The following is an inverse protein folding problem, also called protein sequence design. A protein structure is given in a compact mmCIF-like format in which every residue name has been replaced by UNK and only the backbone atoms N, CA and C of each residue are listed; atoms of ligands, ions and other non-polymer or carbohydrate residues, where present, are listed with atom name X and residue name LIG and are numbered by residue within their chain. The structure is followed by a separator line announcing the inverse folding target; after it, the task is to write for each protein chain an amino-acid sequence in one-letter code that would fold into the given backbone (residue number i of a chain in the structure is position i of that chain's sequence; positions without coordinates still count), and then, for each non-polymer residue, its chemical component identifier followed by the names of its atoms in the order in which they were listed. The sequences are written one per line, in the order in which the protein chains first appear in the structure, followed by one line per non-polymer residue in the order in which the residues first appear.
data_IF_326300208945
#
_entry.id   IF_326300208945
#
_cell.length_a   1.000
_cell.length_b   1.000
_cell.length_c   1.000
_cell.angle_alpha   90.00
_cell.angle_beta   90.00
_cell.angle_gamma   90.00
#
_symmetry.space_group_name_H-M   'P 1'
#
loop_
_entity.id
_entity.type
_entity.pdbx_description
1 polymer ?
#
# COMPACT_ATOMS: atom_id res chain seq x y z
N UNK A 1 35.68 -6.45 -9.63
CA UNK A 1 34.67 -5.19 -9.07
C UNK A 1 33.81 -6.26 -7.69
N UNK A 2 33.65 -5.93 -6.37
CA UNK A 2 33.17 -6.56 -5.30
C UNK A 2 31.90 -5.76 -4.62
N UNK A 3 31.78 -4.65 -5.63
CA UNK A 3 30.68 -4.23 -5.15
C UNK A 3 29.03 -4.58 -4.67
N UNK A 4 28.52 -5.28 -5.96
CA UNK A 4 26.97 -5.93 -5.53
C UNK A 4 27.26 -6.86 -3.80
N UNK A 5 28.24 -7.44 -4.21
CA UNK A 5 28.32 -8.52 -2.97
C UNK A 5 28.74 -7.90 -1.58
N UNK A 6 29.47 -7.11 -1.63
CA UNK A 6 29.32 -6.15 -0.74
C UNK A 6 28.33 -5.30 -0.37
N UNK A 7 27.34 -4.74 -1.30
CA UNK A 7 26.10 -4.09 -1.00
C UNK A 7 25.16 -4.99 -0.47
N UNK A 8 24.97 -6.62 -0.65
CA UNK A 8 24.28 -7.95 -0.72
C UNK A 8 24.37 -8.03 1.19
N UNK A 9 25.80 -7.92 1.54
CA UNK A 9 25.96 -8.27 2.55
C UNK A 9 25.61 -7.31 3.72
N UNK A 10 25.99 -5.85 3.42
CA UNK A 10 25.52 -4.60 3.97
C UNK A 10 24.24 -4.62 4.51
N UNK A 11 23.52 -5.33 3.40
CA UNK A 11 21.91 -5.19 3.45
C UNK A 11 21.62 -6.30 4.45
N UNK A 12 21.69 -7.12 3.83
CA UNK A 12 21.58 -8.64 4.88
C UNK A 12 21.77 -8.39 6.35
N UNK A 13 23.16 -7.48 6.62
CA UNK A 13 23.25 -7.35 7.94
C UNK A 13 22.77 -6.37 8.79
N UNK A 14 22.43 -5.00 7.99
CA UNK A 14 21.24 -4.16 8.35
C UNK A 14 20.08 -4.80 8.79
N UNK A 15 19.25 -5.75 8.12
CA UNK A 15 18.33 -6.90 8.63
C UNK A 15 18.17 -7.40 9.36
N UNK A 16 19.22 -8.16 9.54
CA UNK A 16 20.10 -9.23 10.67
C UNK A 16 19.75 -7.92 12.14
N UNK A 17 20.17 -6.95 12.14
CA UNK A 17 20.37 -5.86 13.05
C UNK A 17 19.09 -5.33 13.54
N UNK A 18 18.51 -5.44 12.19
CA UNK A 18 16.67 -4.36 12.48
C UNK A 18 16.14 -5.54 12.99
N UNK A 19 16.17 -6.90 12.55
CA UNK A 19 15.32 -7.81 13.03
C UNK A 19 15.54 -8.19 14.83
N UNK A 20 16.86 -8.38 15.09
CA UNK A 20 17.39 -7.75 16.71
C UNK A 20 16.70 -6.88 16.92
N UNK A 21 16.41 -5.62 17.01
CA UNK A 21 16.07 -4.89 17.36
C UNK A 21 14.22 -4.55 17.41
N UNK A 22 13.60 -4.97 16.19
CA UNK A 22 12.39 -5.22 15.78
C UNK A 22 11.91 -6.23 17.30
N UNK A 23 12.76 -7.51 17.64
CA UNK A 23 12.66 -8.13 18.47
C UNK A 23 12.52 -7.75 19.49
N UNK A 24 13.72 -6.81 20.31
CA UNK A 24 14.04 -6.55 21.30
C UNK A 24 12.92 -5.09 21.83
N UNK A 25 11.98 -4.66 20.54
CA UNK A 25 11.14 -2.95 20.98
C UNK A 25 10.06 -4.10 20.95
N UNK A 26 10.09 -5.92 21.21
CA UNK A 26 8.66 -6.26 21.13
C UNK A 26 7.39 -6.03 20.54
N UNK A 27 7.64 -5.83 19.24
CA UNK A 27 6.58 -5.15 18.08
C UNK A 27 6.30 -6.62 17.76
N UNK A 28 5.08 -7.03 17.41
CA UNK A 28 4.23 -7.77 16.98
C UNK A 28 4.70 -8.64 15.81
N UNK A 29 4.77 -10.07 15.75
CA UNK A 29 4.25 -10.71 14.54
C UNK A 29 3.49 -10.55 13.53
N UNK A 30 3.46 -9.94 12.75
CA UNK A 30 2.46 -9.80 11.73
C UNK A 30 1.69 -10.63 11.07
N UNK A 31 0.54 -11.09 10.93
CA UNK A 31 -0.12 -12.21 10.14
C UNK A 31 -0.95 -10.76 8.70
N UNK A 32 -0.04 -10.70 8.04
CA UNK A 32 -0.32 -9.34 7.04
C UNK A 32 -1.71 -10.22 6.08
N UNK A 33 -1.89 -11.53 6.07
CA UNK A 33 -3.11 -11.88 5.36
C UNK A 33 -4.57 -12.09 6.10
N UNK A 34 -4.38 -12.21 7.64
CA UNK A 34 -5.38 -12.10 8.92
C UNK A 34 -5.74 -10.40 8.91
N UNK A 35 -4.90 -9.62 8.62
CA UNK A 35 -5.23 -8.09 8.71
C UNK A 35 -6.35 -7.81 7.72
N UNK A 36 -6.24 -8.27 6.45
CA UNK A 36 -7.65 -7.74 5.36
C UNK A 36 -8.76 -9.38 5.50
N UNK A 37 -8.05 -10.06 5.28
CA UNK A 37 -8.69 -11.22 5.23
C UNK A 37 -9.98 -11.88 6.68
N UNK A 38 -11.22 -12.17 7.12
CA UNK A 38 -10.99 -13.00 8.18
C UNK A 38 -10.25 -14.35 8.34
N UNK A 39 -10.15 -14.93 9.62
CA UNK A 39 -9.39 -16.13 9.91
C UNK A 39 -10.71 -16.92 9.07
N UNK A 40 -10.43 -17.65 8.70
CA UNK A 40 -11.30 -19.47 8.11
C UNK A 40 -11.39 -19.65 9.21
N UNK A 41 -12.59 -19.49 9.90
CA UNK A 41 -13.09 -20.68 11.03
C UNK A 41 -13.21 -21.79 10.27
N UNK A 42 -12.57 -22.84 10.57
CA UNK A 42 -13.37 -24.39 10.00
C UNK A 42 -14.54 -24.42 10.63
N UNK A 43 -15.25 -24.22 9.58
CA UNK A 43 -16.68 -24.59 10.30
C UNK A 43 -17.60 -24.25 8.96
N UNK A 44 -17.88 -25.15 8.11
CA UNK A 44 -19.36 -25.38 6.77
C UNK A 44 -20.39 -25.53 7.88
N UNK A 45 -20.90 -24.14 7.78
CA UNK A 45 -22.32 -23.52 8.21
C UNK A 45 -23.30 -22.67 7.36
N UNK A 46 -23.92 -22.94 6.71
CA UNK A 46 -24.84 -22.22 5.98
C UNK A 46 -25.81 -21.36 7.36
N UNK A 47 -26.06 -20.49 6.93
CA UNK A 47 -27.14 -19.98 7.66
C UNK A 47 -27.39 -18.70 6.87
N UNK A 48 -28.33 -18.41 6.23
CA UNK A 48 -29.16 -17.16 5.90
C UNK A 48 -29.65 -17.03 6.79
N UNK A 49 -29.28 -15.94 7.20
CA UNK A 49 -29.79 -14.91 8.49
C UNK A 49 -29.17 -13.56 8.02
N UNK A 50 -30.06 -12.54 7.80
CA UNK A 50 -29.60 -11.17 7.10
C UNK A 50 -29.42 -10.48 8.31
N UNK A 51 -28.44 -10.22 8.71
CA UNK A 51 -27.96 -9.81 9.54
C UNK A 51 -26.27 -9.68 9.53
N UNK A 52 -25.74 -8.69 8.52
CA UNK A 52 -24.30 -9.47 8.06
C UNK A 52 -23.09 -8.70 9.35
N UNK A 53 -23.06 -9.72 9.95
CA UNK A 53 -22.19 -9.62 10.74
C UNK A 53 -20.88 -10.26 10.86
N UNK A 54 -19.74 -8.71 10.83
CA UNK A 54 -18.13 -9.43 11.14
C UNK A 54 -17.38 -10.77 10.24
N UNK A 55 -17.76 -10.47 8.78
CA UNK A 55 -16.17 -11.70 8.31
C UNK A 55 -15.59 -10.88 7.90
N UNK A 56 -14.69 -9.84 8.82
CA UNK A 56 -13.81 -8.87 8.35
C UNK A 56 -12.40 -9.37 9.14
N UNK A 57 -11.38 -8.98 8.56
CA UNK A 57 -9.98 -8.80 8.96
C UNK A 57 -10.23 -8.33 9.94
N UNK A 58 -8.62 -7.90 10.90
CA UNK A 58 -8.71 -6.91 11.82
C UNK A 58 -8.70 -5.39 11.51
N UNK A 59 -8.22 -4.99 10.43
CA UNK A 59 -8.22 -4.10 9.31
C UNK A 59 -10.01 -3.18 9.96
N UNK A 60 -11.18 -4.17 9.08
CA UNK A 60 -12.37 -4.14 9.06
C UNK A 60 -12.86 -3.23 10.87
N UNK A 61 -12.69 -3.88 11.68
CA UNK A 61 -12.55 -3.15 13.23
C UNK A 61 -12.70 -1.47 13.12
N UNK A 62 -11.71 -1.06 12.15
CA UNK A 62 -11.41 0.49 12.40
C UNK A 62 -12.30 0.85 10.70
N UNK A 63 -13.63 0.32 10.15
CA UNK A 63 -13.94 0.80 9.18
C UNK A 63 -14.53 2.12 9.26
N UNK A 64 -15.83 1.93 10.42
CA UNK A 64 -16.34 3.08 10.89
C UNK A 64 -15.22 4.63 11.64
N UNK A 65 -14.24 4.01 11.96
CA UNK A 65 -13.66 5.43 12.26
C UNK A 65 -13.08 5.98 11.00
N UNK A 66 -12.64 5.13 9.94
CA UNK A 66 -12.19 5.55 8.92
C UNK A 66 -13.10 6.56 7.94
N UNK A 67 -14.04 5.86 7.94
CA UNK A 67 -15.26 6.32 7.15
C UNK A 67 -15.76 8.12 8.22
N UNK A 68 -15.44 8.09 9.38
CA UNK A 68 -15.28 9.10 10.08
C UNK A 68 -14.71 10.58 10.01
N UNK A 69 -13.19 9.80 9.63
CA UNK A 69 -12.36 10.41 8.72
C UNK A 69 -12.43 10.85 7.79
N UNK A 70 -12.90 10.05 6.87
CA UNK A 70 -13.51 10.60 5.21
C UNK A 70 -14.70 11.93 5.44
N UNK A 71 -15.31 11.67 6.32
CA UNK A 71 -16.81 12.50 6.31
C UNK A 71 -16.65 13.65 6.96
N UNK A 72 -15.31 13.92 7.71
CA UNK A 72 -15.19 15.11 8.54
C UNK A 72 -16.08 14.82 9.93
N UNK A 73 -16.21 13.44 10.50
CA UNK A 73 -16.81 13.27 11.59
C UNK A 73 -16.01 13.22 12.85
N UNK A 74 -14.48 13.17 12.52
CA UNK A 74 -13.61 11.73 13.23
C UNK A 74 -12.76 13.24 13.30
N UNK A 75 -11.86 13.64 14.45
CA UNK A 75 -10.78 14.66 13.95
C UNK A 75 -9.66 13.58 13.61
N UNK A 76 -8.61 14.07 12.73
CA UNK A 76 -7.47 13.19 12.26
C UNK A 76 -6.26 14.29 12.33
N UNK A 77 -4.95 13.71 13.02
CA UNK A 77 -3.94 14.57 12.67
C UNK A 77 -3.28 14.50 11.53
N UNK A 78 -3.21 13.46 10.74
CA UNK A 78 -2.84 13.21 9.65
C UNK A 78 -3.70 13.55 8.46
N UNK A 79 -4.69 13.96 8.47
CA UNK A 79 -5.74 14.84 8.02
C UNK A 79 -5.66 16.40 7.93
N UNK A 80 -5.05 16.74 9.37
CA UNK A 80 -5.18 17.85 9.83
C UNK A 80 -3.82 18.28 9.10
N UNK A 81 -2.86 17.85 9.06
CA UNK A 81 -1.17 17.83 8.36
C UNK A 81 -1.61 17.57 6.85
N UNK A 82 -2.58 17.17 6.48
CA UNK A 82 -2.66 17.36 4.69
C UNK A 82 -2.98 18.37 4.05
N UNK A 83 -4.24 18.85 5.31
CA UNK A 83 -5.19 20.21 5.10
C UNK A 83 -4.02 21.15 4.77
N UNK A 84 -3.10 20.66 5.88
CA UNK A 84 -2.10 22.13 5.81
C UNK A 84 -1.21 22.43 4.77
N UNK A 85 -0.78 21.36 4.40
CA UNK A 85 0.05 20.95 3.46
C UNK A 85 -0.56 21.72 2.13
N UNK A 86 -1.75 21.23 1.88
CA UNK A 86 -2.55 21.46 1.07
C UNK A 86 -2.55 23.18 0.78
N UNK A 87 -2.72 23.67 1.90
CA UNK A 87 -2.99 25.38 2.35
C UNK A 87 -2.09 26.38 1.76
N UNK A 88 -0.48 25.30 2.00
CA UNK A 88 0.50 25.81 1.68
C UNK A 88 0.84 25.47 -0.19
N UNK A 89 -0.02 24.89 -0.46
CA UNK A 89 0.16 25.05 -2.03
C UNK A 89 0.99 23.04 -2.11
N UNK A 90 1.39 22.53 -1.39
CA UNK A 90 2.36 21.19 -1.32
C UNK A 90 2.11 19.90 -1.51
N UNK A 91 2.44 19.23 -2.31
CA UNK A 91 2.04 18.00 -2.87
C UNK A 91 0.48 17.66 -3.19
N UNK A 92 0.59 18.45 -4.50
CA UNK A 92 -0.40 18.02 -5.97
C UNK A 92 0.27 16.81 -6.35
N UNK A 93 1.66 16.78 -6.49
CA UNK A 93 1.77 15.46 -7.45
C UNK A 93 2.70 14.33 -5.61
N UNK A 94 2.04 13.54 -5.64
CA UNK A 94 2.64 12.11 -4.54
C UNK A 94 4.62 12.57 -4.85
N UNK A 95 4.83 12.64 -6.13
CA UNK A 95 6.39 12.63 -7.03
C UNK A 95 7.56 13.17 -5.83
N UNK A 96 6.64 14.57 -5.27
CA UNK A 96 8.08 15.01 -5.19
C UNK A 96 8.01 15.43 -3.30
N UNK A 97 7.44 14.71 -2.54
CA UNK A 97 7.09 14.65 -1.14
C UNK A 97 7.87 13.50 -0.49
N UNK A 98 9.36 13.25 -0.93
CA UNK A 98 9.80 12.67 -0.16
C UNK A 98 11.38 13.00 0.32
N UNK A 99 11.38 14.52 -0.43
CA UNK A 99 13.01 15.12 0.21
C UNK A 99 11.93 16.70 1.16
N UNK A 100 10.97 16.69 1.58
CA UNK A 100 10.86 17.89 1.77
C UNK A 100 9.52 17.96 2.73
N UNK A 101 10.00 16.84 3.98
CA UNK A 101 9.57 17.13 5.53
C UNK A 101 10.00 15.70 6.52
N UNK A 102 11.07 15.84 6.86
CA UNK A 102 11.59 15.07 7.89
C UNK A 102 10.64 15.36 9.21
N UNK A 103 9.71 16.37 9.00
CA UNK A 103 8.78 16.42 10.33
C UNK A 103 7.50 15.75 9.92
N UNK A 104 7.45 14.91 8.16
CA UNK A 104 6.26 14.04 7.84
C UNK A 104 6.85 12.92 7.29
N UNK A 105 7.14 12.23 7.45
CA UNK A 105 7.07 10.67 7.22
C UNK A 105 5.84 10.19 6.93
N UNK A 106 4.68 10.97 6.41
CA UNK A 106 3.75 10.33 5.96
C UNK A 106 3.37 9.21 4.84
N UNK A 107 4.39 8.68 4.70
CA UNK A 107 4.54 7.36 4.03
C UNK A 107 4.71 5.88 5.18
N UNK A 108 5.00 6.26 5.99
CA UNK A 108 5.35 5.23 6.59
C UNK A 108 4.42 4.73 7.58
N UNK A 109 4.12 3.57 7.36
CA UNK A 109 3.63 2.30 8.48
C UNK A 109 4.00 1.98 9.59
N UNK A 110 4.81 2.47 9.96
CA UNK A 110 5.80 2.45 11.00
C UNK A 110 5.96 0.89 10.88
N UNK A 111 6.39 0.02 11.79
CA UNK A 111 6.96 -1.02 11.75
C UNK A 111 5.89 -2.39 10.66
N UNK A 112 4.81 -2.08 10.32
CA UNK A 112 4.19 -2.70 8.99
C UNK A 112 4.36 -2.79 8.03
N UNK A 113 6.43 -1.73 7.70
CA UNK A 113 6.43 -1.92 6.46
C UNK A 113 6.01 -1.30 4.90
N UNK A 114 6.52 -2.01 4.06
CA UNK A 114 5.92 -1.38 2.47
C UNK A 114 4.65 -2.66 2.34
N UNK A 115 5.09 -4.07 3.20
CA UNK A 115 3.67 -5.16 2.92
C UNK A 115 2.83 -4.41 3.45
N UNK A 116 2.71 -4.39 4.64
CA UNK A 116 1.63 -3.85 5.19
C UNK A 116 1.33 -2.57 4.79
N UNK A 117 1.01 -1.65 4.04
CA UNK A 117 0.73 -0.45 3.28
C UNK A 117 -0.05 -0.78 2.57
N UNK A 118 0.53 -2.02 1.25
CA UNK A 118 0.18 -2.56 0.09
C UNK A 118 -1.11 -3.14 0.94
N UNK A 119 -1.28 -3.62 2.00
CA UNK A 119 -2.51 -4.66 2.39
C UNK A 119 -3.88 -3.21 2.80
N UNK A 120 -3.21 -2.41 3.80
CA UNK A 120 -4.14 -1.61 4.12
C UNK A 120 -4.61 -0.54 2.95
N UNK A 121 -3.74 -0.17 1.57
CA UNK A 121 -4.37 0.68 0.84
C UNK A 121 -5.25 0.22 -0.29
N UNK A 122 -4.93 -1.86 -0.71
CA UNK A 122 -5.53 -2.76 -0.81
C UNK A 122 -7.15 -2.52 -0.52
N UNK A 123 -6.94 -2.73 1.04
CA UNK A 123 -8.93 -2.67 1.83
C UNK A 123 -8.64 -1.87 1.77
N UNK A 124 -8.56 -0.33 1.56
CA UNK A 124 -9.34 0.93 1.89
C UNK A 124 -9.72 1.48 0.64
N UNK A 125 -8.76 1.01 -0.72
CA UNK A 125 -9.45 1.66 -1.93
C UNK A 125 -10.47 0.51 -2.66
N UNK A 126 -10.86 -0.81 -1.70
CA UNK A 126 -11.84 -1.92 -1.90
C UNK A 126 -13.10 -1.27 -1.51
N UNK A 127 -13.07 -0.97 -0.01
CA UNK A 127 -14.11 -1.07 0.96
C UNK A 127 -14.60 0.25 1.67
N UNK A 128 -13.66 1.27 1.11
CA UNK A 128 -14.27 2.75 1.60
C UNK A 128 -14.49 3.49 0.04
N UNK A 129 -14.28 2.65 -0.90
CA UNK A 129 -14.38 3.48 -2.11
C UNK A 129 -15.91 4.39 -2.35
N UNK A 130 -17.01 3.94 -1.86
CA UNK A 130 -18.18 4.70 -2.10
C UNK A 130 -18.35 5.57 -1.17
N UNK A 131 -17.77 5.41 -0.34
CA UNK A 131 -17.29 6.85 0.95
C UNK A 131 -16.93 7.75 0.28
N UNK A 132 -15.59 7.30 0.27
CA UNK A 132 -14.59 8.24 -0.30
C UNK A 132 -14.95 8.93 -1.86
N UNK A 133 -15.75 8.25 -2.84
CA UNK A 133 -16.36 9.36 -3.84
C UNK A 133 -17.53 10.31 -3.43
N UNK A 134 -18.05 9.70 -2.66
CA UNK A 134 -19.58 10.00 -2.15
C UNK A 134 -18.76 12.09 -1.64
N UNK A 135 -17.48 11.53 -0.63
CA UNK A 135 -17.06 12.95 -0.24
C UNK A 135 -15.93 13.32 -1.31
N UNK A 136 -15.60 13.07 -2.12
CA UNK A 136 -14.78 14.00 -2.76
C UNK A 136 -15.44 14.61 -4.26
N UNK A 137 -16.51 15.04 -3.95
CA UNK A 137 -17.26 15.69 -4.97
C UNK A 137 -17.73 17.19 -4.00
N UNK A 138 -17.31 17.12 -2.53
CA UNK A 138 -17.61 18.11 -1.48
C UNK A 138 -16.14 18.70 -0.93
N UNK A 139 -15.29 17.57 -0.76
CA UNK A 139 -14.15 17.94 0.20
C UNK A 139 -13.09 18.32 -1.04
N UNK A 140 -12.58 19.77 -0.43
CA UNK A 140 -11.36 20.26 -1.22
C UNK A 140 -10.24 19.57 -1.01
N UNK A 141 -9.82 18.78 0.22
CA UNK A 141 -8.56 18.29 0.23
C UNK A 141 -8.78 16.87 -0.87
N UNK A 142 -9.64 16.02 -0.97
CA UNK A 142 -9.39 15.21 -1.69
C UNK A 142 -9.70 15.26 -3.32
N UNK A 143 -10.42 16.90 -3.74
CA UNK A 143 -9.97 17.20 -4.80
C UNK A 143 -8.39 17.60 -4.90
N UNK A 144 -7.80 18.69 -4.49
CA UNK A 144 -6.64 18.79 -4.63
C UNK A 144 -5.49 17.88 -4.92
N UNK A 145 -5.86 16.98 -3.93
CA UNK A 145 -4.70 15.87 -3.77
C UNK A 145 -4.87 14.70 -3.86
N UNK A 146 -6.28 14.29 -5.19
CA UNK A 146 -6.44 13.22 -5.84
C UNK A 146 -7.12 12.44 -4.64
N UNK A 147 -7.71 11.53 -5.19
CA UNK A 147 -8.73 10.15 -4.37
C UNK A 147 -7.23 9.10 -3.89
N UNK A 148 -6.19 9.03 -4.25
CA UNK A 148 -5.19 7.98 -4.56
C UNK A 148 -4.09 8.94 -3.35
N UNK A 149 -3.84 10.30 -3.45
CA UNK A 149 -3.59 11.09 -2.35
C UNK A 149 -4.09 11.33 -0.98
N UNK A 150 -5.23 11.33 -1.17
CA UNK A 150 -5.49 11.20 0.47
C UNK A 150 -5.83 10.23 0.56
N UNK A 151 -6.50 8.68 0.28
CA UNK A 151 -5.86 7.65 0.65
C UNK A 151 -4.57 6.86 1.66
N UNK A 152 -4.12 7.50 0.89
CA UNK A 152 -2.19 7.64 0.97
C UNK A 152 -1.47 8.48 1.87
N UNK A 153 -2.09 9.73 2.42
CA UNK A 153 -1.57 10.35 2.90
C UNK A 153 -2.38 10.53 4.30
N UNK A 154 -3.43 10.07 4.39
CA UNK A 154 -4.45 10.23 4.96
C UNK A 154 -5.36 8.87 6.13
N UNK A 155 -5.84 8.08 5.37
CA UNK A 155 -6.37 6.81 5.36
C UNK A 155 -5.44 5.57 5.58
N UNK A 156 -4.37 5.42 5.18
CA UNK A 156 -3.88 4.88 5.33
C UNK A 156 -2.72 4.97 6.47
N UNK A 157 -2.06 6.31 6.52
CA UNK A 157 -1.53 5.86 8.36
C UNK A 157 -2.57 6.38 9.13
N UNK A 158 -4.21 7.07 9.37
CA UNK A 158 -4.79 6.99 10.48
C UNK A 158 -4.47 4.98 10.48
N UNK A 159 -5.18 4.22 9.40
CA UNK A 159 -5.55 2.57 10.25
C UNK A 159 -4.50 2.28 10.29
N UNK A 160 -2.59 2.67 9.95
CA UNK A 160 -1.69 2.26 10.80
C UNK A 160 -1.40 2.45 11.98
N UNK A 161 -2.17 3.97 12.28
CA UNK A 161 -1.63 3.96 13.77
C UNK A 161 -2.99 3.49 14.66
N UNK A 162 -4.11 3.08 14.14
CA UNK A 162 -5.40 2.41 14.72
C UNK A 162 -4.65 0.86 15.17
N UNK A 163 -4.05 0.47 14.95
CA UNK A 163 -3.67 -1.01 14.18
C UNK A 163 -2.31 -0.77 15.28
N UNK A 164 -1.57 -0.14 15.11
CA UNK A 164 -0.57 0.00 16.10
C UNK A 164 -0.96 0.54 17.56
N UNK A 165 -1.81 1.42 18.06
CA UNK A 165 -2.37 1.21 19.42
C UNK A 165 -3.00 -0.08 19.69
N UNK A 166 -3.61 -0.63 18.71
CA UNK A 166 -4.50 -1.82 19.27
C UNK A 166 -3.24 -3.03 19.54
N UNK A 167 -2.28 -3.48 18.86
CA UNK A 167 -1.43 -4.13 18.97
C UNK A 167 -0.20 -4.11 20.02
N UNK A 168 0.01 -2.57 20.81
CA UNK A 168 0.84 -2.42 21.62
C UNK A 168 0.04 -1.79 23.00
N UNK A 169 -1.56 -1.84 23.05
CA UNK A 169 -2.43 -1.42 23.87
C UNK A 169 -1.95 0.03 24.45
N UNK A 170 -1.62 1.01 23.39
CA UNK A 170 -1.41 2.03 23.89
C UNK A 170 -2.35 3.72 22.84
N UNK A 171 -2.16 4.68 23.51
CA UNK A 171 -3.21 5.79 22.76
C UNK A 171 -2.67 6.32 21.43
N UNK A 172 -3.50 6.83 20.68
CA UNK A 172 -3.30 7.38 19.65
C UNK A 172 -1.83 8.46 19.77
N UNK A 173 -1.22 8.95 20.36
CA UNK A 173 -0.34 9.82 20.89
C UNK A 173 0.97 8.70 20.17
N UNK A 174 0.73 8.29 21.13
CA UNK A 174 2.62 7.51 21.19
C UNK A 174 2.44 6.51 19.94
N UNK A 175 1.52 5.92 19.55
CA UNK A 175 1.08 5.00 18.08
C UNK A 175 1.56 5.96 16.73
N UNK A 176 1.34 7.19 16.75
CA UNK A 176 1.77 7.91 15.86
C UNK A 176 3.62 8.16 16.40
N UNK A 177 3.77 8.29 17.49
CA UNK A 177 5.46 8.25 17.82
C UNK A 177 5.69 6.74 17.56
N UNK A 178 5.43 5.81 17.59
CA UNK A 178 6.05 4.32 16.93
C UNK A 178 5.97 4.48 15.71
N UNK A 179 4.74 4.81 15.17
CA UNK A 179 4.66 5.08 13.60
C UNK A 179 6.02 5.36 12.62
N UNK A 180 6.78 6.56 13.43
CA UNK A 180 7.59 7.42 12.67
C UNK A 180 9.37 6.84 13.35
N UNK A 181 9.09 6.13 14.72
CA UNK A 181 10.42 5.30 15.53
C UNK A 181 10.60 4.18 14.65
N UNK A 182 9.53 3.63 14.17
CA UNK A 182 9.50 2.25 13.45
C UNK A 182 9.56 2.20 11.94
N UNK A 183 9.93 3.31 11.68
CA UNK A 183 9.59 3.63 9.97
C UNK A 183 10.69 2.55 9.48
N UNK A 184 12.01 2.75 9.74
CA UNK A 184 12.95 2.54 9.07
C UNK A 184 13.31 0.71 9.74
N UNK A 185 12.97 0.63 10.58
CA UNK A 185 13.04 -0.51 11.15
C UNK A 185 11.50 -1.74 10.47
N UNK A 186 10.46 -0.85 10.00
CA UNK A 186 9.33 -1.66 9.38
C UNK A 186 9.75 -2.21 7.60
N UNK A 187 10.70 -0.70 7.69
CA UNK A 187 11.40 -1.13 5.77
C UNK A 187 12.28 -2.41 5.46
N UNK A 188 13.28 -2.48 6.63
CA UNK A 188 14.08 -3.69 6.66
C UNK A 188 13.69 -4.77 6.70
N UNK A 189 12.66 -4.73 7.88
CA UNK A 189 11.80 -5.81 8.39
C UNK A 189 10.73 -6.82 7.43
N UNK A 190 9.86 -5.70 7.18
CA UNK A 190 8.46 -5.58 6.28
C UNK A 190 8.65 -4.68 5.22
N UNK A 191 9.32 -4.88 4.35
CA UNK A 191 9.61 -4.22 2.75
C UNK A 191 10.03 -5.16 1.65
N UNK A 192 10.60 -6.07 2.19
CA UNK A 192 10.89 -7.13 1.04
C UNK A 192 10.19 -7.96 0.83
N UNK A 193 9.10 -8.00 -0.42
CA UNK A 193 8.27 -9.64 -0.90
C UNK A 193 9.11 -10.61 -0.84
N UNK A 194 9.02 -11.96 -0.14
CA UNK A 194 10.08 -12.89 -0.09
C UNK A 194 10.23 -13.21 -1.29
N UNK A 195 9.77 -12.78 -2.68
CA UNK A 195 9.62 -13.49 -4.01
C UNK A 195 10.83 -14.07 -4.50
N UNK A 196 11.85 -14.33 -3.08
CA UNK A 196 13.48 -14.70 -3.38
C UNK A 196 13.45 -16.38 -3.80
N UNK A 197 12.16 -16.69 -4.48
CA UNK A 197 12.59 -18.11 -4.83
C UNK A 197 12.23 -17.89 -6.45
N UNK A 198 14.41 -18.11 -6.86
CA UNK A 198 14.17 -19.11 -8.17
C UNK A 198 13.49 -19.53 -8.61
N UNK A 199 12.58 -18.53 -9.86
CA UNK A 199 12.19 -19.29 -10.72
C UNK A 199 13.06 -20.17 -11.93
N UNK A 200 13.60 -21.41 -11.39
CA UNK A 200 14.92 -21.97 -12.31
C UNK A 200 13.13 -22.77 -13.38
N UNK A 201 13.59 -22.11 -14.84
CA UNK A 201 13.97 -23.12 -15.87
C UNK A 201 12.32 -23.27 -16.42
N UNK A 202 12.16 -22.02 -17.54
CA UNK A 202 11.19 -23.03 -18.39
C UNK A 202 11.19 -21.98 -19.75
N UNK A 203 12.29 -22.02 -20.43
CA UNK A 203 12.19 -21.36 -21.89
C UNK A 203 11.27 -22.05 -22.98
N UNK A 204 10.31 -20.54 -23.33
CA UNK A 204 9.54 -21.35 -24.46
C UNK A 204 10.13 -20.18 -25.09
N UNK A 205 10.73 -19.96 -26.58
CA UNK A 205 10.92 -19.01 -27.09
C UNK A 205 9.81 -18.82 -27.80
N UNK A 206 8.76 -17.78 -27.71
CA UNK A 206 7.71 -18.13 -29.28
C UNK A 206 8.43 -16.48 -30.58
N UNK A 207 8.16 -17.45 -31.48
CA UNK A 207 8.38 -17.22 -32.74
C UNK A 207 7.54 -15.47 -33.01
N UNK A 208 8.12 -14.48 -33.38
CA UNK A 208 7.53 -13.06 -33.66
C UNK A 208 6.59 -13.95 -35.06
N UNK A 209 5.94 -13.71 -35.35
CA UNK A 209 4.99 -13.66 -36.56
C UNK A 209 4.27 -12.28 -37.61
N UNK A 210 5.35 -12.07 -38.17
CA UNK A 210 4.72 -10.65 -38.82
C UNK A 210 3.03 -10.22 -39.19
N UNK A 211 2.83 -9.06 -39.08
CA UNK A 211 0.91 -9.03 -39.18
C UNK A 211 1.68 -7.89 -40.79
N UNK A 212 1.02 -8.25 -41.60
CA UNK A 212 0.50 -8.04 -43.10
C UNK A 212 -0.52 -6.88 -43.48
N UNK A 213 -0.30 -6.10 -44.77
CA UNK A 213 -1.37 -5.35 -45.13
C UNK A 213 -1.47 -5.41 -46.76
N UNK A 214 -1.84 -5.97 -47.85
CA UNK A 214 -3.09 -5.41 -48.44
C UNK A 214 -2.39 -4.75 -49.61
N UNK A 215 -2.16 -5.49 -50.72
CA UNK A 215 -3.15 -5.61 -51.67
C UNK A 215 -3.21 -4.43 -52.93
N UNK A 216 -2.52 -4.36 -54.05
CA UNK A 216 -3.31 -4.66 -55.04
C UNK A 216 -2.59 -4.80 -56.33
N UNK A 217 -3.15 -5.78 -57.20
CA UNK A 217 -3.72 -5.82 -58.91
C UNK A 217 -2.94 -5.46 -59.39
N UNK A 218 -2.82 -6.91 -60.68
CA UNK A 218 -2.01 -7.15 -61.63
C UNK A 218 -2.61 -6.40 -62.87
N UNK A 219 -1.66 -5.71 -63.88
CA UNK A 219 -2.48 -5.90 -65.18
C UNK A 219 -0.62 -5.53 -66.44
N UNK A 220 -0.67 -6.87 -67.27
CA UNK A 220 -0.46 -6.45 -68.63
C UNK A 220 1.27 -6.57 -68.61
N UNK A 221 1.68 -7.72 -69.10
CA UNK A 221 1.54 -7.57 -70.98
C UNK A 221 3.56 -7.81 -71.06
N UNK A 222 3.84 -8.77 -71.36
CA UNK A 222 4.73 -9.53 -72.66
C UNK A 222 5.25 -7.91 -73.33
N UNK A 223 6.73 -8.05 -73.13
CA UNK A 223 7.80 -7.08 -73.91
C UNK A 223 8.99 -8.44 -74.32
N UNK A 224 8.91 -8.73 -75.23
CA UNK A 224 9.90 -9.58 -75.87
C UNK A 224 10.46 -8.62 -76.44
N UNK A 225 12.34 -9.29 -75.84
CA UNK A 225 13.50 -8.88 -77.39
C UNK A 225 14.23 -9.97 -76.92
N UNK A 226 14.53 -10.75 -78.34
CA UNK A 226 15.52 -11.62 -78.27
C UNK A 226 15.17 -13.03 -78.40
#
# INVERSE_FOLDING_TARGET
MRIRKQMEFCEAHRRATAREEYAAREYPNIDFDALSTPPIETGYGGGDDGNGGTSGGRIERFRDDLVGVIRRERPSAFRDAADEAAARGEGRNLKKTVAADEALTGMTVGYYGPRGRRVMEAWVTRELADEIRESAGRDRLIGFKTVSGFIQEVLVPELAMRLVAEDLDVGEARAREVLRESGEIGELVNGVDDDGEERKGGGAKVAKKPVGGAAAAADDEDGGDY
#
